data_IF_786630655910
#
_entry.id   IF_786630655910
#
_cell.length_a   1.000
_cell.length_b   1.000
_cell.length_c   1.000
_cell.angle_alpha   90.00
_cell.angle_beta   90.00
_cell.angle_gamma   90.00
#
_symmetry.space_group_name_H-M   'P 1'
#
loop_
_entity.id
_entity.type
_entity.pdbx_description
1 polymer ?
#
# COMPACT_ATOMS: atom_id res chain seq x y z
N UNK A 1 -0.46 -11.82 -10.64
CA UNK A 1 -0.14 -12.11 -8.93
C UNK A 1 -0.91 -11.73 -8.58
N UNK A 2 -2.13 -12.66 -7.85
CA UNK A 2 -2.87 -12.01 -6.73
C UNK A 2 -2.05 -12.58 -5.34
N UNK A 3 -1.75 -11.54 -4.08
CA UNK A 3 -1.46 -11.78 -2.86
C UNK A 3 -2.63 -11.24 -2.27
N UNK A 4 -2.54 -12.69 -1.03
CA UNK A 4 -3.56 -12.76 -0.21
C UNK A 4 -3.18 -12.92 1.07
N UNK A 5 -3.23 -12.04 2.26
CA UNK A 5 -2.86 -12.61 3.75
C UNK A 5 -3.94 -13.96 4.08
N UNK A 6 -2.96 -15.07 4.64
CA UNK A 6 -3.62 -16.21 5.10
C UNK A 6 -5.37 -16.04 5.63
N UNK A 7 -5.43 -14.75 6.75
CA UNK A 7 -6.84 -14.10 7.44
C UNK A 7 -8.04 -13.41 6.09
N UNK A 8 -7.52 -13.16 4.66
CA UNK A 8 -8.32 -12.65 4.18
C UNK A 8 -9.83 -13.95 3.58
N UNK A 9 -10.88 -13.80 3.82
CA UNK A 9 -12.01 -14.77 3.23
C UNK A 9 -12.53 -14.24 1.98
N UNK A 10 -12.80 -14.92 1.26
CA UNK A 10 -14.33 -14.72 -0.29
C UNK A 10 -15.24 -14.30 0.85
N UNK A 11 -15.60 -13.18 0.82
CA UNK A 11 -17.49 -12.79 1.04
C UNK A 11 -18.30 -12.65 -0.38
N UNK A 12 -17.83 -12.77 -1.57
CA UNK A 12 -19.23 -12.25 -2.55
C UNK A 12 -18.54 -13.20 -3.40
N UNK A 13 -18.36 -14.73 -3.87
CA UNK A 13 -18.38 -15.38 -4.80
C UNK A 13 -18.72 -15.15 -6.17
N UNK A 14 -19.83 -14.30 -6.26
CA UNK A 14 -20.43 -14.29 -7.75
C UNK A 14 -19.61 -12.77 -8.05
N UNK A 15 -18.73 -12.21 -7.78
CA UNK A 15 -18.16 -11.29 -8.62
C UNK A 15 -16.96 -12.10 -9.01
N UNK A 16 -16.13 -11.49 -9.87
CA UNK A 16 -14.72 -11.83 -10.67
C UNK A 16 -13.60 -11.02 -10.39
N UNK A 17 -11.94 -11.56 -10.12
CA UNK A 17 -11.18 -10.41 -9.66
C UNK A 17 -11.16 -9.90 -10.58
N UNK A 18 -10.93 -10.05 -11.83
CA UNK A 18 -11.07 -9.40 -13.27
C UNK A 18 -11.43 -7.85 -13.41
N UNK A 19 -12.47 -7.77 -12.87
CA UNK A 19 -13.45 -6.73 -12.68
C UNK A 19 -12.40 -5.43 -11.55
N UNK A 20 -11.45 -5.95 -11.20
CA UNK A 20 -10.92 -5.14 -10.32
C UNK A 20 -8.63 -5.15 -11.07
N UNK A 21 -8.89 -5.60 -12.64
CA UNK A 21 -7.56 -5.72 -12.94
C UNK A 21 -7.66 -4.24 -14.02
N UNK A 22 -6.91 -3.58 -14.07
CA UNK A 22 -6.64 -2.20 -14.85
C UNK A 22 -5.50 -2.35 -15.56
N UNK A 23 -5.86 -2.07 -17.16
CA UNK A 23 -4.60 -3.03 -17.98
C UNK A 23 -3.55 -2.01 -17.86
N UNK A 24 -3.99 -0.51 -17.63
CA UNK A 24 -3.11 0.74 -17.76
C UNK A 24 -1.85 0.93 -16.67
N UNK A 25 -1.79 -0.44 -15.72
CA UNK A 25 -0.76 0.03 -15.08
C UNK A 25 -0.31 -1.80 -14.51
N UNK A 26 0.96 -2.12 -13.57
CA UNK A 26 1.93 -2.45 -13.14
C UNK A 26 1.54 -3.48 -12.01
N UNK A 27 1.02 -2.13 -10.89
CA UNK A 27 0.52 -2.82 -9.26
C UNK A 27 -0.58 -1.86 -9.54
N UNK A 28 -1.55 -2.87 -8.49
CA UNK A 28 -2.57 -2.57 -8.13
C UNK A 28 -2.72 -2.66 -6.16
N UNK A 29 -2.93 -1.31 -5.34
CA UNK A 29 -3.30 -1.38 -4.39
C UNK A 29 -4.22 -0.82 -3.84
N UNK A 30 -5.06 -0.79 -2.46
CA UNK A 30 -6.08 -0.17 -2.29
C UNK A 30 -5.86 0.08 -0.72
N UNK A 31 -6.65 0.97 -0.49
CA UNK A 31 -6.92 2.05 0.69
C UNK A 31 -7.50 1.12 1.43
N UNK A 32 -7.12 0.95 3.15
CA UNK A 32 -7.90 0.45 4.41
C UNK A 32 -8.98 1.10 4.82
N UNK A 33 -9.91 0.68 5.08
CA UNK A 33 -11.17 1.98 5.28
C UNK A 33 -10.82 2.44 7.13
N UNK A 34 -10.25 1.63 8.08
CA UNK A 34 -10.36 1.84 9.10
C UNK A 34 -9.15 2.79 9.89
N UNK A 35 -7.76 3.11 8.98
CA UNK A 35 -6.68 4.04 9.42
C UNK A 35 -6.28 4.53 8.43
N UNK A 36 -6.86 4.26 7.11
CA UNK A 36 -6.61 5.09 5.63
C UNK A 36 -5.31 4.21 4.97
N UNK A 37 -4.67 3.60 5.77
CA UNK A 37 -2.94 2.75 4.86
C UNK A 37 -3.34 2.35 3.49
N UNK A 38 -2.70 2.49 2.71
CA UNK A 38 -2.06 1.55 1.55
C UNK A 38 -2.03 0.17 1.98
N UNK A 39 -2.72 -0.82 1.62
CA UNK A 39 -2.57 -2.32 2.49
C UNK A 39 -1.62 -2.99 1.69
N UNK A 40 -0.92 -3.24 2.27
CA UNK A 40 0.05 -4.87 1.86
C UNK A 40 -0.44 -6.10 1.49
N UNK A 41 -1.66 -5.89 2.88
CA UNK A 41 -2.45 -7.80 2.75
C UNK A 41 -2.78 -8.03 1.65
N UNK A 42 -3.01 -7.01 0.75
CA UNK A 42 -3.83 -7.74 -0.88
C UNK A 42 -3.05 -6.71 -1.77
N UNK A 43 -2.86 -7.91 -2.80
CA UNK A 43 -2.25 -6.80 -3.98
C UNK A 43 -2.40 -7.61 -5.23
N UNK A 44 -2.18 -6.93 -6.48
CA UNK A 44 -1.81 -7.63 -7.88
C UNK A 44 -0.89 -6.97 -8.30
N UNK A 45 -0.61 -7.64 -9.06
CA UNK A 45 0.89 -7.66 -10.08
C UNK A 45 0.75 -7.92 -11.09
N UNK A 46 0.93 -7.62 -12.29
CA UNK A 46 1.37 -7.94 -13.55
C UNK A 46 2.59 -8.64 -13.93
N UNK A 47 3.12 -9.27 -14.46
CA UNK A 47 4.22 -9.91 -14.65
C UNK A 47 4.60 -9.21 -15.61
N UNK A 48 5.73 -8.24 -15.36
CA UNK A 48 6.41 -6.95 -16.03
C UNK A 48 7.97 -6.53 -15.26
N UNK A 49 8.48 -5.75 -16.33
CA UNK A 49 9.67 -5.49 -15.44
C UNK A 49 9.69 -4.30 -14.58
N UNK A 50 8.87 -3.72 -14.58
CA UNK A 50 8.38 -2.42 -13.31
C UNK A 50 8.10 -3.07 -12.29
N UNK A 51 7.04 -4.07 -12.14
CA UNK A 51 6.42 -4.70 -11.05
C UNK A 51 7.34 -5.80 -10.08
N UNK A 52 8.19 -6.75 -10.94
CA UNK A 52 9.33 -7.33 -10.52
C UNK A 52 10.12 -6.35 -9.92
N UNK A 53 10.69 -5.01 -10.60
CA UNK A 53 11.66 -4.32 -10.00
C UNK A 53 10.80 -3.89 -8.70
N UNK A 54 9.60 -3.27 -9.13
CA UNK A 54 8.57 -2.69 -7.51
C UNK A 54 8.93 -4.07 -6.48
N UNK A 55 8.39 -4.95 -6.55
CA UNK A 55 8.41 -5.98 -5.41
C UNK A 55 10.08 -5.89 -4.90
N UNK A 56 10.75 -6.49 -6.06
CA UNK A 56 12.19 -6.59 -5.31
C UNK A 56 12.91 -5.82 -4.51
N UNK A 57 12.37 -4.12 -4.63
CA UNK A 57 13.07 -2.85 -4.21
C UNK A 57 11.91 -2.80 -2.69
N UNK A 58 11.02 -3.42 -2.56
CA UNK A 58 10.05 -3.54 -1.75
C UNK A 58 10.88 -4.42 -0.71
N UNK A 59 11.30 -5.65 -1.39
CA UNK A 59 11.40 -7.06 -0.42
C UNK A 59 12.77 -6.67 0.17
N UNK A 60 13.82 -5.74 -0.48
CA UNK A 60 15.34 -5.34 -0.10
C UNK A 60 14.89 -4.17 1.23
N UNK A 61 13.75 -3.76 1.68
CA UNK A 61 13.18 -2.85 2.83
C UNK A 61 13.10 -3.54 3.92
N UNK A 62 13.26 -4.98 4.11
CA UNK A 62 13.29 -5.93 5.08
C UNK A 62 14.42 -5.75 5.80
N UNK A 63 15.97 -5.68 5.22
CA UNK A 63 17.19 -5.01 5.97
C UNK A 63 17.52 -3.83 6.20
N UNK A 64 16.44 -2.81 6.43
CA UNK A 64 16.31 -1.47 6.22
C UNK A 64 15.53 -1.39 7.45
N UNK A 65 15.02 -2.05 8.11
CA UNK A 65 14.05 -2.17 9.24
C UNK A 65 14.67 -1.68 10.44
N UNK A 66 14.27 -0.72 11.32
CA UNK A 66 14.91 -0.40 12.72
C UNK A 66 13.99 -0.78 13.77
N UNK A 67 14.54 -0.94 15.03
CA UNK A 67 14.31 -1.56 16.06
C UNK A 67 12.93 -1.28 16.70
N UNK A 68 12.53 0.65 16.38
CA UNK A 68 11.39 0.99 16.83
C UNK A 68 9.87 0.42 16.51
N UNK A 69 9.32 0.92 16.61
CA UNK A 69 7.55 1.08 15.67
C UNK A 69 7.64 1.13 14.22
N UNK A 70 7.60 0.07 13.26
CA UNK A 70 8.19 0.74 11.97
C UNK A 70 7.27 -0.22 11.10
N UNK A 71 5.79 -0.74 11.17
CA UNK A 71 5.18 -1.86 10.80
C UNK A 71 5.30 -2.57 9.73
N UNK A 72 6.43 -3.13 9.78
CA UNK A 72 6.81 -4.06 9.08
C UNK A 72 6.96 -4.15 7.48
N UNK A 73 6.49 -4.86 6.59
CA UNK A 73 6.22 -4.88 5.35
C UNK A 73 4.93 -3.64 4.94
N UNK A 74 4.14 -3.44 5.32
CA UNK A 74 3.00 -2.58 5.50
C UNK A 74 3.52 -1.02 5.95
N UNK A 75 4.46 -1.18 6.81
CA UNK A 75 5.34 0.58 6.86
C UNK A 75 5.86 0.89 6.05
N UNK A 76 6.86 -0.11 5.82
CA UNK A 76 8.01 0.66 4.78
C UNK A 76 7.07 0.35 3.15
N UNK A 77 5.95 -0.56 2.62
CA UNK A 77 5.86 -0.22 1.51
C UNK A 77 5.24 1.52 1.31
N UNK A 78 5.12 2.34 2.36
CA UNK A 78 4.67 3.76 2.34
C UNK A 78 5.53 4.52 2.15
N UNK A 79 6.76 4.76 2.05
CA UNK A 79 7.92 5.00 2.03
C UNK A 79 8.24 4.50 0.90
N UNK A 80 8.26 3.56 0.55
CA UNK A 80 8.65 3.03 -0.81
C UNK A 80 7.88 3.15 -2.16
N UNK A 81 6.44 3.68 -1.94
CA UNK A 81 5.52 4.42 -2.61
C UNK A 81 6.21 5.74 -3.25
N UNK A 82 6.57 6.39 -2.11
CA UNK A 82 7.24 7.49 -2.33
C UNK A 82 8.32 7.96 -3.12
N UNK A 83 8.99 6.48 -2.69
CA UNK A 83 10.52 6.61 -3.79
C UNK A 83 10.13 5.96 -5.06
N UNK A 84 8.78 5.53 -5.39
CA UNK A 84 8.57 4.70 -6.93
C UNK A 84 7.94 5.93 -7.80
N UNK A 85 6.93 6.27 -6.89
CA UNK A 85 6.08 7.51 -7.14
C UNK A 85 6.58 8.88 -7.67
N UNK A 86 6.89 9.83 -6.65
CA UNK A 86 7.34 11.09 -6.59
C UNK A 86 8.76 11.33 -5.84
N UNK A 87 9.62 10.51 -6.83
CA UNK A 87 11.49 10.39 -6.53
C UNK A 87 11.91 11.92 -6.10
N UNK A 88 11.49 12.50 -6.88
CA UNK A 88 11.64 14.28 -7.05
C UNK A 88 10.89 15.20 -5.64
N UNK A 89 10.00 14.55 -5.38
CA UNK A 89 9.60 14.91 -3.72
C UNK A 89 10.89 14.93 -2.85
N UNK A 90 12.13 15.47 -3.16
CA UNK A 90 12.96 14.85 -2.07
C UNK A 90 12.68 15.35 -0.59
N UNK A 91 12.35 16.77 -0.19
CA UNK A 91 11.94 17.00 0.84
C UNK A 91 10.35 16.10 1.96
N UNK A 92 9.60 16.19 1.06
CA UNK A 92 8.23 15.12 1.34
C UNK A 92 9.28 13.93 1.83
N UNK A 93 9.78 13.01 1.04
CA UNK A 93 10.46 11.87 1.44
C UNK A 93 10.94 11.66 2.75
N UNK A 94 11.47 13.09 2.71
CA UNK A 94 12.56 12.92 4.27
C UNK A 94 11.87 13.07 5.31
N UNK A 95 11.23 14.08 5.37
CA UNK A 95 9.82 14.42 6.04
C UNK A 95 9.48 13.53 6.44
N UNK A 96 8.80 12.27 5.65
CA UNK A 96 7.97 10.86 5.90
C UNK A 96 8.97 10.06 6.28
N UNK A 97 10.16 9.95 6.00
CA UNK A 97 11.18 9.03 6.49
C UNK A 97 11.76 9.47 7.97
N UNK A 98 11.77 10.76 8.13
CA UNK A 98 12.13 10.98 9.46
C UNK A 98 10.48 10.91 10.81
N UNK A 99 9.46 10.49 10.36
CA UNK A 99 8.39 10.73 11.21
C UNK A 99 8.36 9.59 11.43
N UNK A 100 9.10 8.18 9.98
CA UNK A 100 9.08 6.59 10.47
C UNK A 100 10.22 6.16 11.20
N UNK A 101 11.38 7.17 11.17
CA UNK A 101 12.53 6.53 12.24
C UNK A 101 12.20 6.71 13.87
N UNK A 102 10.91 7.56 13.81
CA UNK A 102 10.69 8.37 15.44
C UNK A 102 9.71 7.49 15.79
N UNK A 103 9.14 6.67 14.81
CA UNK A 103 7.73 6.34 15.99
C UNK A 103 8.08 5.22 16.37
N UNK A 104 7.45 5.09 17.89
CA UNK A 104 7.76 4.46 18.93
C UNK A 104 6.61 3.57 19.55
N UNK A 105 5.24 3.35 18.64
CA UNK A 105 4.00 2.71 19.29
C UNK A 105 3.10 2.77 17.27
N UNK A 106 2.41 1.79 17.28
CA UNK A 106 1.04 2.35 16.35
C UNK A 106 0.42 3.42 16.17
N UNK A 107 0.07 4.13 17.47
CA UNK A 107 -0.52 5.62 17.44
C UNK A 107 0.66 6.41 16.40
N UNK A 108 1.93 6.83 16.73
CA UNK A 108 2.61 7.22 16.42
C UNK A 108 3.41 7.18 15.01
N UNK A 109 3.22 6.03 14.76
CA UNK A 109 3.26 5.70 13.29
C UNK A 109 2.30 5.83 12.09
N UNK A 110 1.09 6.08 12.68
CA UNK A 110 -0.07 6.69 12.15
C UNK A 110 0.06 7.89 11.15
N UNK A 111 1.29 8.80 12.08
CA UNK A 111 1.90 10.02 11.39
C UNK A 111 2.48 9.64 10.17
N UNK A 112 3.17 8.69 10.04
CA UNK A 112 3.70 8.13 8.28
C UNK A 112 2.63 8.28 7.49
N UNK A 113 1.95 7.23 8.07
CA UNK A 113 0.51 6.99 6.99
C UNK A 113 -0.02 8.36 6.51
N UNK A 114 -0.14 9.60 7.43
CA UNK A 114 -0.83 10.72 6.85
C UNK A 114 0.26 11.47 6.49
N UNK A 115 1.39 11.70 6.34
CA UNK A 115 2.49 11.68 6.17
C UNK A 115 2.81 11.64 4.73
N UNK A 116 2.85 10.47 3.79
CA UNK A 116 2.84 9.44 2.75
C UNK A 116 1.43 10.23 2.21
N UNK A 117 0.56 9.95 2.68
CA UNK A 117 -1.13 10.64 1.90
C UNK A 117 -1.15 11.69 1.57
N UNK A 118 -0.48 12.38 2.22
CA UNK A 118 -0.31 14.19 1.82
C UNK A 118 0.08 14.68 0.89
N UNK A 119 1.63 13.69 0.53
CA UNK A 119 2.93 13.25 -0.25
C UNK A 119 2.15 13.46 -1.47
N UNK A 120 1.52 12.61 -1.53
CA UNK A 120 0.78 11.61 -2.72
C UNK A 120 -0.57 12.53 -3.31
N UNK A 121 -0.70 13.10 -2.41
CA UNK A 121 -2.53 13.85 -2.50
C UNK A 121 -3.58 13.27 -2.75
N UNK A 122 -4.36 13.79 -3.76
CA UNK A 122 -5.60 13.02 -4.73
C UNK A 122 -5.34 12.06 -5.39
N UNK A 123 -3.96 11.58 -6.00
CA UNK A 123 -3.14 11.30 -7.23
C UNK A 123 -3.64 10.12 -6.99
N UNK A 124 -4.36 9.46 -8.30
CA UNK A 124 -4.75 7.34 -7.34
C UNK A 124 -4.52 6.52 -8.85
N UNK A 125 -3.58 7.45 -9.63
CA UNK A 125 -3.40 6.14 -11.21
C UNK A 125 -2.46 6.98 -11.47
N UNK A 126 -0.69 5.96 -11.69
CA UNK A 126 0.13 6.81 -12.13
C UNK A 126 0.45 5.40 -13.73
N UNK A 127 -0.12 6.00 -14.86
CA UNK A 127 0.16 5.17 -16.22
C UNK A 127 1.41 4.30 -16.34
N UNK A 128 1.18 3.30 -16.40
CA UNK A 128 2.74 2.61 -16.37
C UNK A 128 3.27 1.74 -15.04
N UNK A 129 2.77 2.52 -13.83
CA UNK A 129 2.94 1.73 -12.64
C UNK A 129 2.41 1.42 -11.72
N UNK A 130 1.44 2.21 -11.25
CA UNK A 130 0.49 1.50 -10.30
C UNK A 130 -1.13 2.31 -9.78
N UNK A 131 -1.76 1.69 -9.34
CA UNK A 131 -3.09 2.49 -8.85
C UNK A 131 -3.24 2.13 -7.31
N UNK A 132 -4.36 3.14 -6.97
CA UNK A 132 -4.65 2.94 -5.69
C UNK A 132 -5.91 2.75 -5.63
N UNK A 133 -7.09 1.57 -5.37
CA UNK A 133 -8.43 1.65 -5.58
C UNK A 133 -8.67 2.75 -4.35
N UNK A 134 -9.65 3.23 -4.12
CA UNK A 134 -10.55 4.07 -2.58
C UNK A 134 -11.09 3.10 -2.30
N UNK A 135 -11.19 3.36 -1.59
CA UNK A 135 -12.01 2.72 0.30
C UNK A 135 -13.20 2.35 -0.40
N UNK A 136 -14.30 1.36 -0.38
CA UNK A 136 -14.99 0.10 -0.86
C UNK A 136 -15.23 0.25 -2.45
N UNK A 137 -14.14 0.54 -3.49
CA UNK A 137 -13.97 0.53 -4.68
C UNK A 137 -12.90 -0.98 -5.25
N UNK A 138 -12.45 -1.42 -4.34
CA UNK A 138 -11.13 -2.57 -4.22
C UNK A 138 -12.09 -3.69 -3.95
N UNK A 139 -11.25 -5.17 -4.30
CA UNK A 139 -11.82 -6.08 -4.19
C UNK A 139 -11.71 -6.72 -2.46
N UNK A 140 -10.95 -6.29 -1.79
CA UNK A 140 -10.57 -6.30 0.18
C UNK A 140 -11.48 -5.35 0.50
N UNK A 141 -11.87 -5.74 2.13
CA UNK A 141 -12.56 -4.80 2.61
C UNK A 141 -12.40 -5.49 3.80
N UNK A 142 -11.74 -4.67 4.94
CA UNK A 142 -11.33 -4.70 6.29
C UNK A 142 -12.61 -5.36 7.01
N UNK A 143 -12.49 -6.88 7.55
CA UNK A 143 -13.45 -7.62 7.97
C UNK A 143 -14.11 -6.70 9.22
N UNK A 144 -14.06 -5.65 9.71
CA UNK A 144 -15.06 -5.02 10.71
C UNK A 144 -16.05 -4.61 10.08
N UNK A 145 -16.38 -4.26 8.65
CA UNK A 145 -17.35 -4.04 7.61
C UNK A 145 -17.88 -5.25 6.97
N UNK A 146 -17.43 -6.58 7.65
CA UNK A 146 -18.36 -7.32 6.54
C UNK A 146 -18.95 -8.17 8.10
N UNK A 147 -19.61 -7.01 9.09
CA UNK A 147 -20.80 -7.32 10.07
C UNK A 147 -21.67 -6.92 9.88
N UNK A 148 -22.43 -7.40 9.35
CA UNK A 148 -24.00 -7.25 9.42
C UNK A 148 -24.82 -8.62 8.79
N UNK A 149 -25.17 -9.22 10.45
CA UNK A 149 -25.94 -10.14 10.45
C UNK A 149 -25.80 -10.36 11.97
#
# INVERSE_FOLDING_TARGET
>A
MLVLDADTGVVNPNHCIEEWIDDRVDVILYERFFNSEISAASFMVRNSEFARDFLMKWADREFTLHKRWNGLDNGVLHLHLLDTLIPDAIQERKNCHDVWLNATSYETYLAVVSCVRQALGATRLWPGKLRFYRKAHGWVRDGMLTSNK
#
